data_IF_575400207242
#
_entry.id   IF_575400207242
#
_cell.length_a   1.000
_cell.length_b   1.000
_cell.length_c   1.000
_cell.angle_alpha   90.00
_cell.angle_beta   90.00
_cell.angle_gamma   90.00
#
_symmetry.space_group_name_H-M   'P 1'
#
loop_
_entity.id
_entity.type
_entity.pdbx_description
1 polymer ?
#
# COMPACT_ATOMS: atom_id res chain seq x y z
N UNK A 1 14.39 6.53 -9.68
CA UNK A 1 15.32 6.46 -10.77
C UNK A 1 14.62 7.48 -12.24
N UNK A 2 15.14 7.83 -13.23
CA UNK A 2 14.43 8.14 -14.31
C UNK A 2 13.04 7.38 -14.61
N UNK A 3 13.30 6.08 -14.92
CA UNK A 3 12.13 5.30 -15.02
C UNK A 3 10.68 5.00 -14.27
N UNK A 4 11.51 5.66 -12.67
CA UNK A 4 10.43 5.98 -11.71
C UNK A 4 9.32 6.95 -11.80
N UNK A 5 10.13 8.19 -12.46
CA UNK A 5 9.53 9.76 -12.63
C UNK A 5 8.78 9.32 -13.72
N UNK A 6 9.24 8.69 -15.03
CA UNK A 6 8.58 8.46 -16.00
C UNK A 6 7.42 7.77 -15.79
N UNK A 7 6.99 6.71 -15.06
CA UNK A 7 5.65 6.45 -15.12
C UNK A 7 4.98 7.32 -14.33
N UNK A 8 5.38 7.85 -12.71
CA UNK A 8 4.55 8.80 -12.32
C UNK A 8 4.20 9.82 -13.14
N UNK A 9 4.07 10.11 -14.18
CA UNK A 9 3.79 11.11 -15.03
C UNK A 9 2.86 10.39 -16.15
N UNK A 10 2.58 9.66 -15.77
CA UNK A 10 1.89 8.74 -17.35
C UNK A 10 0.34 8.85 -17.09
N UNK A 11 -0.43 8.69 -18.14
CA UNK A 11 -2.16 8.78 -18.10
C UNK A 11 -2.08 7.91 -17.34
N UNK A 12 -1.75 7.08 -16.08
CA UNK A 12 -2.04 6.03 -15.24
C UNK A 12 -2.99 7.46 -14.46
N UNK A 13 -2.09 8.45 -13.94
CA UNK A 13 -2.92 9.22 -13.11
C UNK A 13 -4.51 9.69 -13.24
N UNK A 14 -4.57 9.66 -14.66
CA UNK A 14 -6.38 9.78 -14.94
C UNK A 14 -7.33 8.49 -14.31
N UNK A 15 -7.14 7.58 -13.58
CA UNK A 15 -7.72 6.69 -13.81
C UNK A 15 -8.31 6.49 -12.84
N UNK A 16 -9.77 6.83 -12.26
CA UNK A 16 -9.85 6.07 -11.17
C UNK A 16 -10.30 4.65 -10.78
N UNK A 17 -10.12 4.01 -9.90
CA UNK A 17 -10.04 2.73 -9.60
C UNK A 17 -10.14 1.86 -8.44
N UNK A 18 -11.03 2.53 -7.76
CA UNK A 18 -11.68 2.02 -6.15
C UNK A 18 -11.79 0.81 -6.35
N UNK A 19 -11.43 -0.20 -4.83
CA UNK A 19 -11.80 -1.23 -4.83
C UNK A 19 -10.21 -1.95 -4.85
N UNK A 20 -10.63 -3.47 -5.44
CA UNK A 20 -9.23 -4.12 -6.04
C UNK A 20 -9.47 -4.90 -7.21
N UNK A 21 -8.28 -5.37 -7.90
CA UNK A 21 -8.51 -5.88 -9.08
C UNK A 21 -9.42 -6.95 -9.03
N UNK A 22 -9.97 -7.22 -9.99
CA UNK A 22 -11.23 -7.77 -10.48
C UNK A 22 -12.22 -8.01 -9.30
N UNK A 23 -12.54 -6.72 -8.56
CA UNK A 23 -13.52 -6.40 -8.04
C UNK A 23 -13.56 -4.48 -7.43
N UNK A 24 -13.47 -3.89 -8.64
CA UNK A 24 -13.85 -2.73 -9.28
C UNK A 24 -15.23 -2.01 -8.97
N UNK A 25 -15.69 -1.03 -8.06
CA UNK A 25 -16.91 -0.52 -8.91
C UNK A 25 -16.59 0.25 -9.73
N UNK A 26 -15.96 0.47 -10.40
CA UNK A 26 -16.46 1.06 -11.88
C UNK A 26 -15.23 0.47 -12.60
N UNK A 27 -15.86 0.69 -14.21
CA UNK A 27 -15.64 -0.26 -15.61
C UNK A 27 -14.19 0.15 -15.80
N UNK A 28 -13.62 -0.04 -16.66
CA UNK A 28 -12.13 0.28 -17.70
C UNK A 28 -10.84 0.17 -17.17
N UNK A 29 -11.03 -0.75 -16.20
CA UNK A 29 -9.85 -0.97 -15.06
C UNK A 29 -8.54 -2.27 -15.54
N UNK A 30 -8.94 -2.76 -16.28
CA UNK A 30 -8.21 -3.97 -17.00
C UNK A 30 -6.66 -3.77 -17.10
N UNK A 31 -6.40 -2.69 -17.86
CA UNK A 31 -4.79 -2.21 -17.64
C UNK A 31 -4.23 -1.82 -16.13
N UNK A 32 -5.42 -1.19 -15.00
CA UNK A 32 -4.86 -0.66 -13.79
C UNK A 32 -4.71 -2.01 -12.83
N UNK A 33 -5.58 -2.91 -13.51
CA UNK A 33 -5.83 -3.80 -12.51
C UNK A 33 -4.15 -5.12 -13.07
N UNK A 34 -3.89 -5.36 -14.22
CA UNK A 34 -2.66 -5.68 -14.36
C UNK A 34 -1.26 -4.63 -13.80
N UNK A 35 -1.63 -3.51 -13.94
CA UNK A 35 -0.39 -2.33 -13.24
C UNK A 35 -0.18 -2.98 -11.64
N UNK A 36 -1.64 -3.43 -11.16
CA UNK A 36 -1.66 -3.72 -9.56
C UNK A 36 -1.03 -4.78 -9.01
N UNK A 37 -1.66 -5.79 -9.79
CA UNK A 37 -1.09 -6.98 -9.92
C UNK A 37 0.13 -7.64 -10.02
N UNK A 38 0.67 -7.20 -10.95
CA UNK A 38 1.99 -6.88 -11.10
C UNK A 38 3.06 -6.11 -9.63
N UNK A 39 2.53 -5.19 -9.36
CA UNK A 39 3.32 -4.01 -8.46
C UNK A 39 3.02 -5.02 -7.00
N UNK A 40 1.94 -6.09 -7.24
CA UNK A 40 1.80 -7.09 -5.72
C UNK A 40 2.75 -7.90 -5.73
N UNK A 41 3.13 -8.52 -7.06
CA UNK A 41 3.92 -9.71 -7.44
C UNK A 41 5.35 -9.08 -6.94
N UNK A 42 5.25 -8.13 -7.48
CA UNK A 42 7.14 -8.04 -7.61
C UNK A 42 7.41 -7.42 -6.23
N UNK A 43 6.38 -6.85 -5.39
CA UNK A 43 6.71 -6.90 -3.92
C UNK A 43 6.73 -7.86 -2.84
N UNK A 44 6.01 -9.07 -3.36
CA UNK A 44 6.26 -10.54 -2.57
C UNK A 44 7.63 -10.50 -3.05
N UNK A 45 8.11 -10.79 -4.53
CA UNK A 45 8.87 -11.37 -4.91
C UNK A 45 10.33 -10.30 -4.47
N UNK A 46 10.43 -9.01 -4.40
CA UNK A 46 11.45 -8.53 -4.20
C UNK A 46 11.64 -9.03 -2.26
N UNK A 47 10.70 -8.55 -1.39
CA UNK A 47 11.25 -9.57 -0.44
C UNK A 47 10.87 -11.25 -0.22
N UNK A 48 11.35 -11.82 -1.05
CA UNK A 48 10.98 -13.17 -0.89
C UNK A 48 10.26 -14.35 -0.47
N UNK A 49 8.84 -13.59 -0.16
CA UNK A 49 7.85 -13.89 0.16
C UNK A 49 7.20 -14.71 -0.47
N UNK A 50 6.76 -16.08 0.07
CA UNK A 50 5.63 -17.06 -0.32
C UNK A 50 4.17 -16.61 -0.33
N UNK A 51 3.80 -16.27 -1.78
CA UNK A 51 2.52 -15.75 -2.22
C UNK A 51 1.29 -16.50 -1.42
N UNK A 52 1.34 -17.67 -0.82
CA UNK A 52 0.23 -18.62 -0.29
C UNK A 52 0.69 -18.47 1.45
N UNK A 53 1.84 -17.42 2.08
CA UNK A 53 1.14 -16.68 3.17
C UNK A 53 1.60 -15.52 3.30
N UNK A 54 1.75 -14.80 2.94
CA UNK A 54 1.98 -13.44 2.41
C UNK A 54 1.31 -12.70 1.55
N UNK A 55 0.25 -11.83 1.72
CA UNK A 55 -0.46 -10.77 0.76
C UNK A 55 0.20 -9.22 1.21
N UNK A 56 -0.15 -8.59 0.21
CA UNK A 56 0.29 -7.25 0.26
C UNK A 56 -0.48 -6.15 0.10
N UNK A 57 -0.88 -5.09 0.50
CA UNK A 57 -1.70 -4.33 -0.38
C UNK A 57 -0.66 -3.04 -0.48
N UNK A 58 -0.79 -2.28 -2.12
CA UNK A 58 -0.08 -1.51 -2.76
C UNK A 58 -0.88 -0.14 -2.81
N UNK A 59 -1.93 0.08 -1.79
CA UNK A 59 -2.43 1.09 -2.28
C UNK A 59 -2.29 2.79 -1.30
N UNK A 60 -1.58 2.05 -0.22
CA UNK A 60 -1.24 3.45 1.20
C UNK A 60 -0.36 5.01 0.16
N UNK A 61 -0.91 5.85 0.24
CA UNK A 61 -0.15 7.11 -0.34
C UNK A 61 1.12 7.31 0.35
N UNK A 62 1.35 7.00 1.37
CA UNK A 62 2.87 6.84 1.90
C UNK A 62 2.82 6.27 3.24
N UNK A 63 3.78 6.61 3.97
CA UNK A 63 4.29 5.51 5.43
C UNK A 63 3.00 5.52 6.39
N UNK A 64 3.24 6.91 6.87
CA UNK A 64 2.15 7.44 7.83
C UNK A 64 0.44 7.10 7.28
N UNK A 65 -0.44 7.03 6.45
CA UNK A 65 -1.41 6.06 6.15
C UNK A 65 -1.36 5.35 6.07
N UNK A 66 -0.38 4.35 5.79
CA UNK A 66 -0.32 2.71 6.26
C UNK A 66 -0.38 2.23 7.24
N UNK A 67 0.32 3.06 8.54
CA UNK A 67 0.74 2.49 9.83
C UNK A 67 -0.69 2.88 10.21
N UNK A 68 -1.85 3.83 9.82
CA UNK A 68 -2.91 4.74 10.52
C UNK A 68 -4.25 3.36 10.36
N UNK A 69 -3.72 3.05 9.17
CA UNK A 69 -4.92 1.88 8.42
C UNK A 69 -4.48 0.54 9.10
N UNK A 70 -3.20 0.01 8.97
CA UNK A 70 -3.17 -1.06 10.26
C UNK A 70 -3.72 -0.46 11.51
N UNK A 71 -3.48 0.38 12.19
CA UNK A 71 -4.18 0.41 13.74
C UNK A 71 -5.33 0.09 13.31
N UNK A 72 -6.21 0.96 12.53
CA UNK A 72 -7.76 0.78 12.30
C UNK A 72 -7.68 -0.34 11.80
N UNK A 73 -7.06 -1.27 11.25
CA UNK A 73 -7.91 -2.57 10.74
C UNK A 73 -7.84 -3.57 12.05
N UNK A 74 -6.74 -3.40 13.02
CA UNK A 74 -6.31 -4.23 13.87
C UNK A 74 -6.11 -4.01 15.53
N UNK A 75 -6.73 -2.29 16.03
CA UNK A 75 -6.38 -2.51 17.64
C UNK A 75 -7.56 -1.80 17.39
N UNK A 76 -8.59 -1.28 17.27
CA UNK A 76 -9.45 -0.45 17.39
C UNK A 76 -9.89 0.82 18.38
N UNK A 77 -10.54 2.13 17.88
CA UNK A 77 -10.36 2.96 18.79
C UNK A 77 -9.77 3.19 20.27
N UNK A 78 -9.47 3.63 20.81
CA UNK A 78 -8.25 3.39 22.65
C UNK A 78 -8.21 2.15 22.48
N UNK A 79 -7.20 1.08 21.56
CA UNK A 79 -6.08 0.45 21.63
C UNK A 79 -5.18 0.75 22.17
N UNK A 80 -4.99 -0.06 22.70
CA UNK A 80 -3.26 0.47 23.45
C UNK A 80 -2.30 -0.47 22.31
N UNK A 81 -1.20 0.49 22.16
CA UNK A 81 0.06 0.58 21.22
C UNK A 81 1.04 1.06 21.90
N UNK A 82 2.18 0.36 22.24
CA UNK A 82 3.34 0.79 22.13
C UNK A 82 4.48 0.44 21.18
N UNK A 83 5.44 1.72 21.00
CA UNK A 83 6.13 2.33 19.77
C UNK A 83 7.38 2.75 20.66
N UNK A 84 8.96 2.86 20.03
CA UNK A 84 10.14 3.42 20.19
C UNK A 84 9.70 4.73 20.35
N UNK A 85 9.83 4.88 21.53
CA UNK A 85 9.73 6.78 22.00
C UNK A 85 10.40 7.95 20.83
N UNK A 86 10.07 8.89 20.74
CA UNK A 86 10.23 9.82 19.66
C UNK A 86 11.68 10.25 20.10
N UNK A 87 11.98 10.80 21.06
CA UNK A 87 13.77 10.70 21.44
C UNK A 87 14.72 9.78 21.07
N UNK A 88 14.52 8.86 21.33
CA UNK A 88 14.71 7.19 21.55
C UNK A 88 14.98 7.35 20.01
N UNK A 89 14.71 7.82 19.27
CA UNK A 89 14.85 7.19 17.63
C UNK A 89 13.36 6.75 17.16
N UNK A 90 12.25 6.55 17.42
CA UNK A 90 11.24 6.87 17.04
C UNK A 90 10.83 7.21 16.05
N UNK A 91 9.27 6.95 15.64
CA UNK A 91 8.41 7.81 14.27
C UNK A 91 7.14 8.33 14.96
N UNK A 92 6.92 9.65 14.87
CA UNK A 92 5.39 10.44 15.03
C UNK A 92 4.22 8.94 14.75
N UNK A 93 4.31 8.61 14.07
CA UNK A 93 3.12 7.65 13.45
C UNK A 93 3.14 6.13 14.82
N UNK A 94 4.25 5.90 15.37
CA UNK A 94 4.03 5.25 16.03
C UNK A 94 3.48 5.29 18.04
N UNK A 95 3.27 6.76 17.99
CA UNK A 95 2.70 7.15 18.97
C UNK A 95 3.87 8.34 19.86
#
# INVERSE_FOLDING_TARGET
>A
SRAVLEALGSCMNNKYSEGYPGQRYYGGTEFVDELERLCQRRALQAYRLDPQKWGVNVQPYSGSPANFAVYTALVEPHGRIMGLDLPDGGTLTHG
#
